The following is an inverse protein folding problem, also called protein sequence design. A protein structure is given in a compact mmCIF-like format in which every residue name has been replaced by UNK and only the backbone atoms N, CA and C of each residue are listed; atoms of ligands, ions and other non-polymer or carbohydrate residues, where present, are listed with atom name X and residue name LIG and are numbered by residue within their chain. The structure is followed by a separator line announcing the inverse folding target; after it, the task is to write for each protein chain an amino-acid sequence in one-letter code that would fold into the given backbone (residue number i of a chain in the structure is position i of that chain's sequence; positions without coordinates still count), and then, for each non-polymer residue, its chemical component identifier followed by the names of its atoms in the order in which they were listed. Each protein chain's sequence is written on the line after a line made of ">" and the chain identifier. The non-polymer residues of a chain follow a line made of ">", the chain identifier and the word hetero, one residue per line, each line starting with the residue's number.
data_IF_033051370998
#
_entry.id   IF_033051370998
#
_cell.length_a   1.000
_cell.length_b   1.000
_cell.length_c   1.000
_cell.angle_alpha   90.00
_cell.angle_beta   90.00
_cell.angle_gamma   90.00
#
_symmetry.space_group_name_H-M   'P 1'
#
loop_
_entity.id
_entity.type
_entity.pdbx_description
1 polymer ?
#
# COMPACT_ATOMS: atom_id res chain seq x y z
N UNK A 1 34.57 -9.67 13.35
CA UNK A 1 33.29 -10.20 12.96
C UNK A 1 31.76 -10.30 14.19
N UNK A 2 32.08 -10.89 15.38
CA UNK A 2 30.94 -10.33 16.36
C UNK A 2 30.76 -9.16 16.78
N UNK A 3 31.80 -8.00 16.98
CA UNK A 3 31.49 -6.74 17.60
C UNK A 3 30.26 -5.68 16.51
N UNK A 4 30.51 -5.94 14.87
CA UNK A 4 29.69 -5.84 14.17
C UNK A 4 28.29 -6.23 14.08
N UNK A 5 28.25 -7.64 14.32
CA UNK A 5 26.80 -8.27 15.05
C UNK A 5 26.23 -7.73 16.10
N UNK A 6 26.94 -7.07 17.20
CA UNK A 6 26.00 -7.12 18.39
C UNK A 6 25.77 -5.21 18.22
N UNK A 7 26.75 -4.63 17.62
CA UNK A 7 26.27 -3.15 17.20
C UNK A 7 24.79 -2.91 15.99
N UNK A 8 24.65 -3.48 15.67
CA UNK A 8 23.61 -4.02 14.40
C UNK A 8 22.47 -4.23 15.33
N UNK A 9 22.32 -5.28 15.90
CA UNK A 9 21.53 -5.64 17.11
C UNK A 9 21.27 -4.89 18.31
N UNK A 10 21.81 -3.86 18.56
CA UNK A 10 21.60 -2.82 19.55
C UNK A 10 20.70 -1.65 18.71
N UNK A 11 21.42 -1.42 17.53
CA UNK A 11 20.43 -0.15 16.92
C UNK A 11 18.79 -0.50 16.24
N UNK A 12 19.13 -2.09 15.84
CA UNK A 12 17.41 -2.05 15.98
C UNK A 12 17.00 -2.43 16.89
N UNK A 13 17.37 -2.54 18.04
CA UNK A 13 16.37 -2.77 19.04
C UNK A 13 16.33 -1.32 19.33
N UNK A 14 17.01 0.03 19.47
CA UNK A 14 16.65 1.25 19.85
C UNK A 14 15.53 1.62 18.46
N UNK A 15 16.11 1.00 17.47
CA UNK A 15 14.82 1.71 16.62
C UNK A 15 13.45 1.00 16.98
N UNK A 16 13.49 -0.33 16.97
CA UNK A 16 12.21 -1.37 17.82
C UNK A 16 11.16 -0.71 18.98
N UNK A 17 12.34 -0.87 20.09
CA UNK A 17 11.70 0.63 21.03
C UNK A 17 11.24 1.95 20.79
N UNK A 18 11.87 2.70 19.98
CA UNK A 18 11.44 3.95 19.42
C UNK A 18 9.73 4.13 18.61
N UNK A 19 9.97 3.50 17.25
CA UNK A 19 9.15 2.80 16.58
C UNK A 19 7.39 2.44 17.60
N UNK A 20 7.95 1.55 18.43
CA UNK A 20 7.38 0.96 19.24
C UNK A 20 6.37 2.12 20.42
N UNK A 21 7.09 2.85 21.39
CA UNK A 21 6.98 3.57 21.74
C UNK A 21 6.02 4.98 21.24
N UNK A 22 6.51 5.15 20.07
CA UNK A 22 5.54 5.99 19.06
C UNK A 22 4.47 5.78 18.83
N UNK A 23 4.03 4.35 18.74
CA UNK A 23 3.07 3.32 18.15
C UNK A 23 1.87 3.55 18.84
N UNK A 24 2.91 3.32 20.26
CA UNK A 24 1.80 2.95 21.41
C UNK A 24 1.39 4.46 22.18
N UNK A 25 1.97 5.59 22.02
CA UNK A 25 1.57 6.64 22.25
C UNK A 25 0.62 7.47 21.41
N UNK A 26 0.46 6.89 20.16
CA UNK A 26 -0.27 7.25 19.10
C UNK A 26 -1.59 6.74 19.08
N UNK A 27 -1.72 5.23 20.20
CA UNK A 27 -2.68 4.58 20.35
C UNK A 27 -3.70 4.86 21.42
N UNK A 28 -2.86 5.32 22.29
CA UNK A 28 -2.85 5.85 23.76
C UNK A 28 -3.98 7.08 23.42
N UNK A 29 -3.23 8.02 22.90
CA UNK A 29 -3.77 9.41 22.35
C UNK A 29 -5.01 9.21 21.54
N UNK A 30 -4.89 8.09 20.62
CA UNK A 30 -5.83 8.25 19.91
C UNK A 30 -7.08 7.68 20.76
N UNK A 31 -7.34 6.49 21.69
CA UNK A 31 -8.12 6.15 22.73
C UNK A 31 -8.45 7.34 22.97
N UNK A 32 -7.80 8.17 23.86
CA UNK A 32 -7.94 9.32 24.52
C UNK A 32 -8.70 10.62 24.12
N UNK A 33 -8.44 10.77 22.99
CA UNK A 33 -8.83 11.72 22.11
C UNK A 33 -9.97 11.89 21.04
N UNK A 34 -10.24 10.90 21.00
CA UNK A 34 -11.29 10.39 19.86
C UNK A 34 -11.95 9.21 20.22
N UNK A 35 -11.76 8.09 20.84
CA UNK A 35 -12.39 7.07 21.53
C UNK A 35 -12.19 6.00 20.68
N UNK A 36 -12.11 4.87 20.67
CA UNK A 36 -11.99 3.37 20.22
C UNK A 36 -12.88 3.21 19.35
N UNK A 37 -13.67 4.00 18.42
CA UNK A 37 -14.41 4.04 17.14
C UNK A 37 -13.11 4.48 15.99
N UNK A 38 -12.56 5.00 16.05
CA UNK A 38 -11.82 5.76 14.76
C UNK A 38 -10.54 4.35 14.87
N UNK A 39 -10.31 3.82 16.11
CA UNK A 39 -9.87 2.04 15.79
C UNK A 39 -10.26 0.96 15.31
N UNK A 40 -11.38 1.11 14.69
CA UNK A 40 -12.02 -0.04 13.66
C UNK A 40 -11.60 -0.02 12.33
N UNK A 41 -11.33 0.90 11.47
CA UNK A 41 -10.43 0.30 10.34
C UNK A 41 -8.64 -0.54 10.78
N UNK A 42 -7.89 -0.48 12.24
CA UNK A 42 -6.81 -0.80 12.49
C UNK A 42 -7.28 -2.18 12.85
N UNK A 43 -8.30 -2.84 13.81
CA UNK A 43 -8.80 -4.33 13.69
C UNK A 43 -9.22 -5.01 12.28
N UNK A 44 -9.52 -4.19 11.75
CA UNK A 44 -9.97 -4.56 10.11
C UNK A 44 -8.40 -5.46 9.39
N UNK A 45 -7.62 -4.28 9.67
CA UNK A 45 -6.07 -4.46 9.38
C UNK A 45 -5.51 -5.54 9.93
N UNK A 46 -5.67 -6.23 11.15
CA UNK A 46 -4.75 -6.79 11.99
C UNK A 46 -4.41 -8.06 11.17
N UNK A 47 -5.55 -8.98 10.38
CA UNK A 47 -5.10 -9.77 9.68
C UNK A 47 -4.08 -10.30 8.57
N UNK A 48 -4.23 -8.74 7.59
CA UNK A 48 -3.13 -8.24 7.00
C UNK A 48 -1.80 -8.42 7.79
N UNK A 49 -1.87 -7.96 8.73
CA UNK A 49 -0.36 -7.10 9.77
C UNK A 49 -0.21 -8.39 10.20
N UNK A 50 -0.35 -9.18 10.51
CA UNK A 50 -0.40 -10.60 11.25
C UNK A 50 0.57 -11.27 9.41
N UNK A 51 -0.51 -11.34 8.75
CA UNK A 51 0.48 -12.44 7.58
C UNK A 51 1.66 -11.71 7.23
N UNK A 52 1.87 -10.63 7.33
CA UNK A 52 3.01 -9.47 7.04
C UNK A 52 4.46 -10.14 8.21
N UNK A 53 3.61 -10.14 9.43
CA UNK A 53 4.78 -10.35 10.60
C UNK A 53 5.06 -11.86 10.92
N UNK A 54 3.59 -12.60 10.47
CA UNK A 54 4.42 -14.01 10.18
C UNK A 54 5.45 -14.34 8.92
N UNK A 55 5.42 -14.09 7.92
CA UNK A 55 6.33 -13.94 6.98
C UNK A 55 7.63 -13.83 7.25
N UNK A 56 7.46 -11.81 7.86
CA UNK A 56 8.93 -11.75 8.08
C UNK A 56 10.11 -11.94 9.40
N UNK A 57 9.04 -12.79 10.36
CA UNK A 57 9.93 -13.51 11.72
C UNK A 57 10.36 -14.78 11.31
N UNK A 58 9.26 -15.78 10.32
CA UNK A 58 10.00 -17.45 9.79
C UNK A 58 11.40 -16.70 8.27
N UNK A 59 11.88 -15.63 8.12
CA UNK A 59 12.91 -15.26 7.14
C UNK A 59 12.95 -15.84 5.75
N UNK A 60 11.50 -16.27 5.08
CA UNK A 60 11.44 -16.60 4.38
C UNK A 60 11.12 -15.64 3.42
N UNK A 61 12.24 -15.46 2.12
CA UNK A 61 12.64 -14.58 1.32
C UNK A 61 10.83 -13.85 0.90
N UNK A 62 11.12 -12.56 0.59
CA UNK A 62 10.00 -11.53 -0.37
C UNK A 62 8.98 -12.67 -1.08
N UNK A 63 8.34 -12.97 -0.35
CA UNK A 63 6.51 -13.80 -0.16
C UNK A 63 5.76 -12.31 -1.13
N UNK A 64 4.95 -12.91 -2.12
CA UNK A 64 3.94 -12.23 -2.71
C UNK A 64 2.83 -11.58 -1.52
N UNK A 65 2.27 -12.78 -0.99
CA UNK A 65 1.43 -12.75 0.26
C UNK A 65 2.39 -11.63 0.97
N UNK A 66 3.12 -11.66 1.89
CA UNK A 66 3.73 -10.81 2.57
C UNK A 66 4.28 -9.28 2.37
N UNK A 67 4.41 -9.09 0.51
CA UNK A 67 4.67 -7.91 0.03
C UNK A 67 2.81 -7.18 -0.12
N UNK A 68 1.85 -8.20 -0.57
CA UNK A 68 0.18 -7.58 -0.44
C UNK A 68 0.03 -7.28 1.08
N UNK A 69 0.16 -7.60 2.06
CA UNK A 69 -0.42 -7.58 3.35
C UNK A 69 0.09 -6.30 3.80
N UNK A 70 1.15 -5.85 3.74
CA UNK A 70 1.91 -4.99 4.00
C UNK A 70 1.43 -3.75 3.71
N UNK A 71 1.48 -3.35 2.54
CA UNK A 71 0.51 -1.90 2.95
C UNK A 71 -1.04 -1.77 2.77
N UNK A 72 -1.44 -3.31 2.56
CA UNK A 72 -3.40 -2.92 2.64
C UNK A 72 -3.12 -2.72 4.52
N UNK A 73 -2.40 -3.54 5.10
CA UNK A 73 -2.45 -3.31 6.78
C UNK A 73 -2.23 -1.22 6.94
N UNK A 74 -0.90 -1.10 5.98
CA UNK A 74 -0.78 0.14 6.21
C UNK A 74 -1.38 1.41 6.17
N UNK A 75 -2.22 0.76 5.25
CA UNK A 75 -3.64 1.88 4.58
C UNK A 75 -4.66 1.99 5.41
N UNK A 76 -5.13 1.25 6.36
CA UNK A 76 -5.73 1.36 7.16
C UNK A 76 -5.43 2.69 8.19
N UNK A 77 -4.62 3.00 8.49
CA UNK A 77 -3.82 3.93 9.18
C UNK A 77 -4.10 5.62 8.53
N UNK A 78 -4.59 5.81 7.77
CA UNK A 78 -5.15 6.74 6.53
C UNK A 78 -6.65 7.03 7.01
N UNK A 79 -7.59 6.25 7.11
CA UNK A 79 -8.98 5.87 7.52
C UNK A 79 -9.15 5.93 9.34
N UNK A 80 -7.42 5.73 10.25
CA UNK A 80 -7.85 6.10 11.23
C UNK A 80 -7.64 7.79 11.37
N UNK A 81 -6.71 7.93 10.82
CA UNK A 81 -6.31 9.93 10.76
C UNK A 81 -7.42 10.28 10.42
N UNK A 82 -8.31 9.96 9.16
CA UNK A 82 -9.55 10.46 8.95
C UNK A 82 -10.30 10.97 9.83
N UNK A 83 -10.87 9.63 10.44
CA UNK A 83 -12.30 9.81 11.18
C UNK A 83 -11.96 10.35 12.90
N UNK A 84 -10.53 10.65 12.96
CA UNK A 84 -9.96 11.63 14.02
C UNK A 84 -9.68 12.74 13.19
N UNK A 85 -10.02 13.03 12.33
CA UNK A 85 -10.42 14.20 11.67
C UNK A 85 -11.46 15.01 11.53
N UNK A 86 -12.86 14.05 12.26
CA UNK A 86 -14.26 14.04 11.77
C UNK A 86 -14.44 13.73 10.06
N UNK A 87 -13.74 13.28 9.56
CA UNK A 87 -14.45 12.83 8.40
C UNK A 87 -15.46 11.74 8.20
N UNK A 88 -16.33 11.81 7.09
CA UNK A 88 -17.56 10.46 6.99
C UNK A 88 -16.93 9.25 7.29
N UNK A 89 -17.59 8.38 7.65
CA UNK A 89 -16.83 6.91 8.21
C UNK A 89 -17.07 6.23 6.55
N UNK A 90 -18.35 6.71 5.40
CA UNK A 90 -17.47 5.92 4.29
C UNK A 90 -16.58 6.47 3.19
N UNK A 91 -16.25 7.87 3.52
CA UNK A 91 -14.95 8.66 3.12
C UNK A 91 -13.21 7.65 3.33
N UNK A 92 -13.44 7.80 4.75
CA UNK A 92 -12.57 7.16 5.90
C UNK A 92 -11.96 6.01 5.04
N UNK A 93 -13.20 4.58 4.62
CA UNK A 93 -13.30 3.49 4.36
C UNK A 93 -12.73 4.11 2.68
N UNK A 94 -12.74 4.51 1.95
CA UNK A 94 -13.14 5.40 0.23
C UNK A 94 -11.68 5.63 0.41
N UNK A 95 -11.15 6.21 0.98
CA UNK A 95 -9.45 6.62 1.10
C UNK A 95 -8.41 5.21 1.11
N UNK A 96 -8.88 4.25 2.07
CA UNK A 96 -8.24 2.93 2.24
C UNK A 96 -8.43 2.53 1.06
N UNK A 97 -9.71 2.11 0.68
CA UNK A 97 -9.73 1.24 -0.71
C UNK A 97 -8.96 1.64 -1.51
N UNK A 98 -8.75 3.16 -1.90
CA UNK A 98 -8.35 3.51 -2.94
C UNK A 98 -6.38 3.10 -2.91
N UNK A 99 -6.26 3.19 -1.58
CA UNK A 99 -5.08 3.27 -1.71
C UNK A 99 -4.43 1.97 -1.20
N UNK A 100 -5.23 0.91 -0.79
CA UNK A 100 -5.18 -0.77 -1.40
C UNK A 100 -5.19 -1.01 -2.64
N UNK A 101 -6.32 -0.53 -3.35
CA UNK A 101 -6.50 -0.83 -4.66
C UNK A 101 -5.28 -0.44 -5.73
N UNK A 102 -4.52 0.73 -4.90
CA UNK A 102 -3.39 1.06 -6.22
C UNK A 102 -2.25 0.28 -5.70
N UNK A 103 -1.93 -0.29 -4.37
CA UNK A 103 -0.99 -0.77 -3.43
C UNK A 103 -0.77 -2.63 -4.09
N UNK A 104 -2.00 -3.18 -4.34
CA UNK A 104 -1.86 -4.38 -4.92
C UNK A 104 -1.70 -4.79 -6.34
N UNK A 105 -2.55 -4.20 -7.05
CA UNK A 105 -1.88 -4.37 -8.38
C UNK A 105 -0.41 -3.74 -8.61
N UNK A 106 0.26 -2.41 -7.77
CA UNK A 106 1.26 -2.01 -8.07
C UNK A 106 2.38 -3.23 -7.79
N UNK A 107 2.49 -4.00 -6.93
CA UNK A 107 3.34 -4.97 -6.92
C UNK A 107 3.59 -5.89 -7.29
N UNK A 108 2.48 -6.65 -7.88
CA UNK A 108 2.30 -7.68 -9.16
C UNK A 108 2.67 -6.70 -10.25
N UNK A 109 2.35 -5.45 -10.53
CA UNK A 109 3.07 -4.66 -11.67
C UNK A 109 4.45 -4.95 -11.75
N UNK A 110 4.99 -4.65 -10.74
CA UNK A 110 6.55 -4.65 -10.40
C UNK A 110 7.13 -5.88 -10.85
N UNK A 111 6.42 -7.21 -10.15
CA UNK A 111 6.91 -8.24 -9.92
C UNK A 111 6.71 -8.72 -11.84
N UNK A 112 5.66 -9.03 -12.17
CA UNK A 112 5.33 -9.27 -13.82
C UNK A 112 6.38 -8.42 -14.31
N UNK A 113 6.96 -7.24 -14.38
CA UNK A 113 7.80 -6.14 -15.36
C UNK A 113 9.17 -6.91 -14.67
N UNK A 114 9.61 -6.84 -13.85
CA UNK A 114 10.73 -7.34 -13.47
C UNK A 114 11.07 -9.10 -14.29
N UNK A 115 10.59 -9.62 -14.71
CA UNK A 115 10.28 -11.22 -14.56
C UNK A 115 10.63 -10.70 -16.13
N UNK A 116 9.46 -10.28 -16.75
CA UNK A 116 9.24 -9.70 -18.64
C UNK A 116 11.25 -9.09 -18.90
N UNK A 117 11.43 -8.43 -18.01
CA UNK A 117 12.90 -7.41 -18.55
C UNK A 117 14.07 -8.86 -17.87
N UNK A 118 13.51 -9.31 -17.24
CA UNK A 118 15.02 -10.52 -16.74
C UNK A 118 14.59 -12.21 -18.01
N UNK A 119 13.20 -12.09 -19.05
CA UNK A 119 13.43 -13.40 -19.78
C UNK A 119 12.93 -14.19 -18.93
N UNK A 120 12.44 -13.96 -17.69
CA UNK A 120 11.61 -15.19 -16.82
C UNK A 120 10.11 -16.06 -17.53
N UNK A 121 9.59 -15.60 -18.34
CA UNK A 121 8.17 -15.75 -18.46
C UNK A 121 7.21 -14.32 -17.46
N UNK A 122 6.34 -13.99 -17.51
CA UNK A 122 5.25 -13.37 -16.06
C UNK A 122 3.69 -13.49 -16.92
N UNK A 123 2.79 -14.28 -15.60
CA UNK A 123 1.52 -13.72 -15.67
C UNK A 123 1.55 -12.44 -16.01
N UNK A 124 0.73 -11.77 -17.12
CA UNK A 124 0.26 -10.62 -16.94
C UNK A 124 -1.04 -10.49 -16.74
N UNK A 125 -1.62 -11.25 -16.80
CA UNK A 125 -3.27 -11.64 -16.36
C UNK A 125 -4.08 -10.97 -15.29
N UNK A 126 -3.49 -11.19 -13.82
CA UNK A 126 -3.62 -10.71 -12.66
C UNK A 126 -2.91 -9.72 -12.70
N UNK A 127 -2.18 -8.87 -12.97
CA UNK A 127 -2.31 -7.25 -12.84
C UNK A 127 -3.44 -6.56 -13.65
N UNK A 128 -3.62 -6.86 -14.84
CA UNK A 128 -4.75 -6.49 -15.48
C UNK A 128 -6.11 -6.10 -14.95
N UNK A 129 -6.31 -7.74 -14.26
CA UNK A 129 -7.83 -7.76 -13.50
C UNK A 129 -7.64 -6.57 -12.30
N UNK A 130 -6.27 -7.39 -11.41
CA UNK A 130 -6.72 -6.32 -10.17
C UNK A 130 -6.19 -4.34 -10.61
N UNK A 131 -5.89 -4.28 -11.68
CA UNK A 131 -5.38 -2.59 -12.18
C UNK A 131 -7.56 -2.62 -11.94
N UNK A 132 -8.03 -3.17 -13.01
CA UNK A 132 -9.64 -3.36 -13.57
C UNK A 132 -10.42 -2.85 -12.30
N UNK A 133 -10.00 -4.56 -11.54
CA UNK A 133 -11.19 -4.37 -10.53
C UNK A 133 -10.91 -3.35 -9.28
N UNK A 134 -9.71 -2.98 -8.87
CA UNK A 134 -9.19 -1.44 -8.39
C UNK A 134 -10.29 -0.54 -9.53
N UNK A 135 -9.86 -0.10 -10.19
CA UNK A 135 -10.43 0.85 -10.83
C UNK A 135 -12.35 0.78 -10.69
N UNK A 136 -13.03 -0.32 -10.96
CA UNK A 136 -14.51 -0.62 -10.81
C UNK A 136 -14.63 -0.24 -9.69
N UNK A 137 -14.27 -0.62 -8.13
CA UNK A 137 -14.17 -0.58 -6.82
C UNK A 137 -14.48 1.35 -6.53
N UNK A 138 -13.33 1.51 -7.07
CA UNK A 138 -13.42 3.32 -6.91
C UNK A 138 -14.22 4.43 -7.80
N UNK A 139 -14.58 3.59 -8.64
CA UNK A 139 -15.76 4.09 -9.38
C UNK A 139 -17.12 4.27 -8.83
N UNK A 140 -17.58 2.83 -8.44
CA UNK A 140 -18.27 2.58 -7.73
C UNK A 140 -18.69 3.73 -6.74
N UNK A 141 -17.37 3.77 -5.80
CA UNK A 141 -17.21 4.35 -4.27
C UNK A 141 -17.38 5.49 -4.63
N UNK A 142 -16.96 6.31 -6.09
CA UNK A 142 -16.79 7.84 -6.45
C UNK A 142 -18.38 8.31 -6.65
N UNK A 143 -18.72 7.43 -7.37
CA UNK A 143 -20.42 7.55 -7.67
C UNK A 143 -21.47 7.58 -6.46
N UNK A 144 -20.56 6.59 -5.15
CA UNK A 144 -21.40 6.93 -3.93
C UNK A 144 -20.95 8.56 -3.19
N UNK A 145 -19.64 9.03 -3.96
CA UNK A 145 -19.66 10.81 -3.23
C UNK A 145 -18.80 10.03 -2.92
N UNK A 146 -17.75 9.61 -2.50
CA UNK A 146 -16.98 9.49 -1.19
C UNK A 146 -15.17 9.71 -1.87
N UNK A 147 -15.53 9.80 -2.78
CA UNK A 147 -14.20 10.40 -3.50
C UNK A 147 -14.62 11.66 -5.16
N UNK A 148 -13.14 11.56 -5.47
CA UNK A 148 -13.22 12.70 -6.81
C UNK A 148 -12.90 11.85 -7.55
N UNK A 149 -12.95 12.46 -9.47
CA UNK A 149 -12.35 12.34 -10.34
C UNK A 149 -11.19 12.04 -10.85
N UNK A 150 -10.13 12.60 -9.86
CA UNK A 150 -8.51 12.70 -9.81
C UNK A 150 -8.29 11.38 -9.24
N UNK A 151 -8.89 10.90 -8.37
CA UNK A 151 -8.69 9.40 -8.07
C UNK A 151 -8.79 8.57 -9.17
N UNK A 152 -10.33 8.44 -9.68
CA UNK A 152 -10.41 7.42 -11.11
C UNK A 152 -9.60 7.87 -12.49
N UNK A 153 -9.21 8.86 -12.34
CA UNK A 153 -8.14 9.29 -13.45
C UNK A 153 -6.74 8.72 -13.33
N UNK A 154 -6.27 8.90 -12.15
CA UNK A 154 -4.76 8.51 -11.54
C UNK A 154 -4.86 6.82 -12.03
N UNK A 155 -5.95 5.99 -11.22
CA UNK A 155 -6.09 4.72 -11.61
C UNK A 155 -6.53 4.24 -12.79
N UNK A 156 -7.08 5.00 -13.63
CA UNK A 156 -7.21 4.92 -15.18
C UNK A 156 -5.96 4.54 -16.16
N UNK A 157 -4.90 5.60 -15.28
CA UNK A 157 -3.69 6.17 -15.75
C UNK A 157 -2.80 4.77 -15.49
N UNK A 158 -2.52 4.22 -14.08
CA UNK A 158 -1.97 3.02 -14.15
C UNK A 158 -2.63 1.88 -14.57
N UNK A 159 -3.88 1.53 -15.13
CA UNK A 159 -4.64 0.78 -15.24
C UNK A 159 -3.36 0.49 -17.41
N UNK A 160 -3.70 1.90 -17.61
CA UNK A 160 -3.17 2.23 -19.31
C UNK A 160 -1.80 1.95 -19.22
N UNK A 161 -1.30 2.20 -17.87
CA UNK A 161 0.54 1.78 -17.84
C UNK A 161 0.73 0.51 -17.67
N UNK A 162 0.34 -0.35 -17.24
CA UNK A 162 0.15 -1.76 -17.35
C UNK A 162 0.17 -2.20 -18.58
N UNK A 163 -1.25 -1.60 -19.29
CA UNK A 163 -1.09 -2.44 -20.38
C UNK A 163 0.31 -2.23 -21.14
N UNK A 164 0.80 -0.69 -21.30
CA UNK A 164 1.42 -0.45 -22.41
C UNK A 164 3.04 -1.92 -21.67
N UNK A 165 3.56 -1.27 -20.39
CA UNK A 165 4.17 -1.74 -19.91
C UNK A 165 4.46 -3.38 -19.93
N UNK A 166 3.60 -3.90 -19.93
CA UNK A 166 3.94 -5.66 -19.63
C UNK A 166 3.38 -6.06 -21.08
N UNK A 167 3.59 -4.71 -22.23
CA UNK A 167 2.67 -5.24 -23.52
C UNK A 167 4.55 -5.63 -24.14
N UNK A 168 4.65 -6.50 -25.66
CA UNK A 168 6.32 -6.43 -26.52
C UNK A 168 6.84 -5.29 -26.46
N UNK A 169 5.92 -3.78 -26.89
CA UNK A 169 6.39 -2.73 -27.32
C UNK A 169 6.95 -2.07 -26.03
N UNK A 170 7.51 -2.49 -24.37
CA UNK A 170 7.89 -1.74 -23.47
C UNK A 170 9.00 -1.77 -23.89
N UNK A 171 9.40 -0.30 -23.46
CA UNK A 171 11.45 -0.48 -23.35
C UNK A 171 12.08 -0.94 -21.95
N UNK A 172 13.03 -2.01 -21.79
CA UNK A 172 13.86 -2.16 -20.51
C UNK A 172 13.97 -0.83 -19.83
N UNK A 173 13.79 -0.74 -18.40
CA UNK A 173 14.02 0.05 -17.90
C UNK A 173 14.96 -0.71 -16.53
N UNK A 174 15.83 0.21 -15.87
CA UNK A 174 16.22 -0.18 -14.89
C UNK A 174 15.24 -0.29 -13.70
N UNK A 175 16.03 -1.07 -12.84
CA UNK A 175 14.81 -1.73 -11.50
C UNK A 175 14.72 0.11 -10.88
N UNK A 176 15.67 0.46 -10.30
CA UNK A 176 15.47 1.91 -9.14
C UNK A 176 14.80 2.54 -9.94
N UNK A 177 14.30 3.32 -11.28
CA UNK A 177 13.52 4.17 -11.92
C UNK A 177 12.08 3.06 -11.94
N UNK A 178 11.77 2.12 -11.88
CA UNK A 178 10.69 1.47 -11.37
C UNK A 178 10.15 1.45 -10.26
N UNK A 179 11.06 1.38 -9.31
CA UNK A 179 10.62 2.06 -8.11
C UNK A 179 10.46 3.39 -7.60
N UNK A 180 11.13 4.56 -8.33
CA UNK A 180 10.70 5.91 -8.15
C UNK A 180 9.15 6.16 -8.86
N UNK A 181 9.30 5.59 -10.10
CA UNK A 181 8.00 5.67 -11.09
C UNK A 181 6.44 5.47 -9.92
N UNK A 182 7.02 4.52 -9.36
CA UNK A 182 5.55 3.48 -8.01
C UNK A 182 5.49 4.81 -6.83
N UNK A 183 6.45 5.04 -6.66
CA UNK A 183 6.74 6.33 -5.10
C UNK A 183 5.77 7.47 -6.11
N UNK A 184 6.38 8.03 -7.36
CA UNK A 184 5.63 9.21 -7.74
C UNK A 184 4.16 9.19 -8.39
N UNK A 185 3.37 8.09 -8.85
CA UNK A 185 2.20 7.84 -8.79
C UNK A 185 2.16 7.42 -7.41
N UNK A 186 2.47 7.04 -6.36
CA UNK A 186 2.33 6.83 -4.96
C UNK A 186 1.62 8.09 -4.33
N UNK A 187 2.52 9.35 -4.86
CA UNK A 187 2.20 10.62 -3.82
C UNK A 187 1.02 11.06 -4.70
N UNK A 188 1.01 11.07 -6.04
CA UNK A 188 0.29 11.55 -7.18
C UNK A 188 -1.44 11.39 -6.16
N UNK A 189 -1.39 9.85 -6.26
CA UNK A 189 -2.97 9.35 -5.87
C UNK A 189 -3.31 9.79 -4.33
N UNK A 190 -2.12 10.05 -3.10
CA UNK A 190 -2.49 10.53 -2.02
C UNK A 190 -3.10 12.01 -2.20
N UNK A 191 -2.26 13.01 -3.58
CA UNK A 191 -2.43 14.47 -3.64
C UNK A 191 -3.95 14.65 -3.84
N UNK A 192 -4.16 13.66 -5.40
CA UNK A 192 -5.74 13.25 -5.69
C UNK A 192 -6.60 13.33 -4.43
N UNK A 193 -6.55 11.97 -3.41
CA UNK A 193 -7.19 12.11 -2.82
C UNK A 193 -7.19 13.09 -1.87
N UNK A 194 -6.11 14.30 -1.03
CA UNK A 194 -6.29 15.08 0.03
C UNK A 194 -6.58 16.34 -0.81
N UNK A 195 -6.66 16.03 -2.18
CA UNK A 195 -6.85 17.75 -2.92
C UNK A 195 -8.15 17.61 -3.56
N UNK A 196 -8.42 16.59 -4.12
CA UNK A 196 -9.71 16.30 -5.59
C UNK A 196 -10.83 16.82 -4.96
#
# INVERSE_FOLDING_TARGET
>A
MLARGQARKRLAWQFSVGYGLVSLLALLGTVWLGGWAPLIPLLIAIPFGLVFVYYDWRRVGRTWQAELAAPIAFAGVVAVILLLGGAEVGQAYAFWLALAGRSAPSIFYVRARLNLDKERGAMVWPVHSLHLLALILVLVVRLAGYLNWATVVILSLLLLRSLWGLSPWRLTVSVPRIGVAEMVWGFLLVLALAYG
#
